data_IF_087599552956
#
_entry.id   IF_087599552956
#
_cell.length_a   1.000
_cell.length_b   1.000
_cell.length_c   1.000
_cell.angle_alpha   90.00
_cell.angle_beta   90.00
_cell.angle_gamma   90.00
#
_symmetry.space_group_name_H-M   'P 1'
#
loop_
_entity.id
_entity.type
_entity.pdbx_description
1 polymer ?
#
# COMPACT_ATOMS: atom_id res chain seq x y z
N UNK A 1 -43.33 6.00 -4.62
CA UNK A 1 -42.73 4.76 -4.60
C UNK A 1 -41.43 6.15 -5.67
N UNK A 2 -39.98 6.11 -5.59
CA UNK A 2 -39.24 6.76 -6.66
C UNK A 2 -37.80 6.35 -5.82
N UNK A 3 -37.25 6.06 -4.89
CA UNK A 3 -36.32 6.36 -4.00
C UNK A 3 -35.62 4.88 -4.38
N UNK A 4 -36.22 3.83 -4.76
CA UNK A 4 -35.37 2.13 -4.95
C UNK A 4 -34.48 2.37 -5.83
N UNK A 5 -34.62 2.79 -7.15
CA UNK A 5 -34.35 2.48 -8.30
C UNK A 5 -32.83 3.24 -8.81
N UNK A 6 -32.22 3.70 -7.65
CA UNK A 6 -30.94 4.35 -7.76
C UNK A 6 -29.93 3.15 -6.76
N UNK A 7 -30.40 2.24 -6.23
CA UNK A 7 -29.78 1.54 -4.88
C UNK A 7 -28.80 0.74 -5.95
N UNK A 8 -29.36 0.11 -6.74
CA UNK A 8 -28.65 -1.09 -7.35
C UNK A 8 -27.42 -1.09 -8.28
N UNK A 9 -27.40 0.46 -8.54
CA UNK A 9 -26.26 0.86 -9.36
C UNK A 9 -25.05 0.94 -8.58
N UNK A 10 -24.75 1.36 -7.15
CA UNK A 10 -24.02 1.73 -6.47
C UNK A 10 -22.98 0.33 -5.41
N UNK A 11 -23.46 -0.49 -5.43
CA UNK A 11 -23.26 -1.69 -4.84
C UNK A 11 -21.46 -2.33 -5.51
N UNK A 12 -21.32 -1.94 -6.91
CA UNK A 12 -20.13 -2.46 -7.32
C UNK A 12 -19.14 -1.36 -7.50
N UNK A 13 -19.87 -0.24 -6.56
CA UNK A 13 -18.79 1.32 -6.66
C UNK A 13 -18.22 0.87 -4.70
N UNK A 14 -19.07 0.57 -3.81
CA UNK A 14 -18.32 0.25 -2.89
C UNK A 14 -17.47 -1.26 -2.94
N UNK A 15 -17.00 -1.84 -3.09
CA UNK A 15 -15.88 -2.55 -3.47
C UNK A 15 -14.30 -2.02 -3.58
N UNK A 16 -14.64 -0.35 -3.94
CA UNK A 16 -13.26 -0.03 -4.50
C UNK A 16 -13.05 1.51 -3.04
N UNK A 17 -13.28 1.20 -2.15
CA UNK A 17 -13.42 2.36 -0.78
C UNK A 17 -12.58 2.22 0.40
N UNK A 18 -11.97 2.97 0.56
CA UNK A 18 -10.29 3.29 0.87
C UNK A 18 -10.19 4.64 2.12
N UNK A 19 -9.34 4.84 2.94
CA UNK A 19 -8.62 3.84 3.56
C UNK A 19 -8.43 4.62 5.44
N UNK A 20 -7.89 3.82 6.55
CA UNK A 20 -6.14 3.82 6.77
C UNK A 20 -6.20 3.49 7.55
N UNK A 21 -4.95 2.85 8.39
CA UNK A 21 -3.98 2.60 9.46
C UNK A 21 -5.34 1.31 10.49
N UNK A 22 -5.21 0.37 10.60
CA UNK A 22 -4.83 -0.16 11.97
C UNK A 22 -3.24 -0.43 12.42
N UNK A 23 -2.56 -1.14 12.71
CA UNK A 23 -1.10 -1.49 13.38
C UNK A 23 -1.19 -3.14 11.46
N UNK A 24 -0.60 -2.31 11.17
CA UNK A 24 -1.02 -2.64 9.23
C UNK A 24 0.17 -3.43 9.03
N UNK A 25 0.70 -4.28 10.20
CA UNK A 25 1.72 -5.32 10.22
C UNK A 25 1.74 -6.21 8.26
N UNK A 26 0.46 -6.81 7.84
CA UNK A 26 0.38 -7.78 7.17
C UNK A 26 0.56 -7.06 5.35
N UNK A 27 0.33 -5.67 4.67
CA UNK A 27 0.61 -5.70 4.16
C UNK A 27 2.33 -5.04 3.69
N UNK A 28 2.96 -4.73 5.16
CA UNK A 28 4.19 -4.76 5.00
C UNK A 28 5.38 -5.59 4.71
N UNK A 29 4.50 -6.45 4.99
CA UNK A 29 6.03 -7.67 4.83
C UNK A 29 5.36 -8.20 3.24
N UNK A 30 4.22 -8.21 2.56
CA UNK A 30 4.66 -8.34 1.12
C UNK A 30 5.04 -7.17 0.28
N UNK A 31 5.13 -6.05 1.06
CA UNK A 31 5.35 -5.25 0.23
C UNK A 31 7.03 -5.28 0.59
N UNK A 32 7.72 -5.69 1.56
CA UNK A 32 8.87 -5.78 1.82
C UNK A 32 9.59 -6.47 0.71
N UNK A 33 8.94 -7.94 0.52
CA UNK A 33 9.08 -8.67 -0.67
C UNK A 33 9.17 -8.07 -1.64
N UNK A 34 8.16 -7.65 -2.40
CA UNK A 34 8.04 -6.73 -3.92
C UNK A 34 9.37 -5.58 -4.06
N UNK A 35 9.88 -5.19 -2.85
CA UNK A 35 10.46 -4.06 -3.26
C UNK A 35 12.16 -5.20 -3.55
N UNK A 36 12.15 -5.79 -2.54
CA UNK A 36 13.31 -7.14 -3.41
C UNK A 36 13.10 -7.58 -4.47
N UNK A 37 12.10 -8.14 -5.05
CA UNK A 37 11.52 -8.51 -6.60
C UNK A 37 12.27 -7.83 -7.27
N UNK A 38 12.15 -6.47 -6.99
CA UNK A 38 12.52 -4.93 -7.81
C UNK A 38 13.92 -4.78 -7.61
N UNK A 39 14.58 -5.29 -6.67
CA UNK A 39 16.07 -4.65 -6.38
C UNK A 39 16.90 -5.55 -7.30
N UNK A 40 16.36 -6.95 -6.93
CA UNK A 40 16.98 -8.37 -7.62
C UNK A 40 16.96 -7.90 -9.05
N UNK A 41 15.50 -7.68 -9.64
CA UNK A 41 15.13 -7.39 -10.98
C UNK A 41 16.00 -6.26 -11.70
N UNK A 42 16.11 -5.03 -10.76
CA UNK A 42 16.91 -4.20 -11.34
C UNK A 42 18.73 -4.38 -11.72
N UNK A 43 19.14 -5.68 -10.63
CA UNK A 43 20.10 -6.04 -10.41
C UNK A 43 20.75 -6.76 -11.53
N UNK A 44 19.50 -7.75 -12.35
CA UNK A 44 19.64 -8.47 -13.21
C UNK A 44 19.79 -7.65 -14.62
N UNK A 45 18.54 -6.62 -15.02
CA UNK A 45 18.70 -5.78 -15.98
C UNK A 45 19.53 -4.65 -16.02
N UNK A 46 20.48 -4.02 -15.14
CA UNK A 46 21.65 -3.16 -14.96
C UNK A 46 22.93 -4.07 -15.04
N UNK A 47 22.93 -5.19 -15.38
CA UNK A 47 24.18 -6.00 -14.56
C UNK A 47 25.20 -5.94 -14.00
N UNK A 48 24.35 -5.82 -12.69
CA UNK A 48 24.93 -5.78 -11.40
C UNK A 48 24.44 -5.04 -10.42
N UNK A 49 24.74 -4.89 -8.70
CA UNK A 49 24.17 -4.11 -8.04
C UNK A 49 24.75 -3.06 -7.92
N UNK A 50 26.40 -2.97 -8.69
CA UNK A 50 26.73 -1.51 -8.74
C UNK A 50 25.97 -0.89 -9.81
N UNK A 51 25.38 -1.39 -10.87
CA UNK A 51 25.12 -0.65 -11.86
C UNK A 51 23.22 -0.06 -11.76
N UNK A 52 22.85 -0.41 -10.92
CA UNK A 52 21.28 0.03 -10.12
C UNK A 52 21.36 1.46 -9.14
N UNK A 53 20.50 2.08 -8.99
CA UNK A 53 20.59 3.52 -8.16
C UNK A 53 19.41 3.86 -7.80
N UNK A 54 17.99 2.92 -7.48
CA UNK A 54 16.59 3.20 -7.43
C UNK A 54 16.43 2.89 -6.09
N UNK A 55 17.05 1.25 -5.88
CA UNK A 55 17.07 1.03 -4.06
C UNK A 55 18.06 0.42 -3.65
N UNK A 56 18.49 1.05 -2.65
CA UNK A 56 20.14 1.23 -1.85
C UNK A 56 20.90 2.18 -2.98
N UNK A 57 21.02 2.91 -2.64
CA UNK A 57 22.01 3.50 -3.49
C UNK A 57 23.46 3.41 -2.90
N UNK A 58 24.04 2.95 -3.92
CA UNK A 58 25.94 3.12 -3.77
C UNK A 58 26.60 4.42 -2.91
N UNK A 59 27.24 4.38 -2.13
CA UNK A 59 27.96 5.55 -1.52
C UNK A 59 29.44 5.28 -1.47
N UNK A 60 30.40 6.11 -1.85
CA UNK A 60 31.62 6.50 -2.15
C UNK A 60 32.04 7.35 -0.60
N UNK A 61 31.79 6.70 0.34
CA UNK A 61 32.15 6.94 1.80
C UNK A 61 33.43 6.11 1.99
N UNK A 62 34.52 6.58 2.36
CA UNK A 62 35.76 6.13 2.59
C UNK A 62 35.55 5.03 3.94
N UNK A 63 34.58 5.70 5.13
CA UNK A 63 34.42 4.83 6.59
C UNK A 63 33.33 4.43 6.96
N UNK A 64 32.46 4.48 5.77
CA UNK A 64 31.13 4.04 5.88
C UNK A 64 30.67 2.71 4.58
N UNK A 65 31.67 1.66 4.38
CA UNK A 65 31.82 0.53 3.35
C UNK A 65 30.04 0.40 3.33
N UNK A 66 29.42 -0.15 4.76
CA UNK A 66 28.23 -0.86 4.71
C UNK A 66 26.88 -0.37 4.18
N UNK A 67 26.86 1.23 3.34
CA UNK A 67 25.97 1.78 2.91
C UNK A 67 26.23 1.41 1.60
N UNK A 68 27.06 0.64 0.97
CA UNK A 68 26.60 0.57 -0.57
C UNK A 68 25.81 -0.37 -0.69
N UNK A 69 25.25 -0.22 -1.79
CA UNK A 69 24.02 -1.32 -3.03
C UNK A 69 24.45 -2.77 -2.87
N UNK A 70 25.33 -2.91 -2.04
CA UNK A 70 26.20 -4.51 -2.08
C UNK A 70 26.18 -5.62 -0.87
N UNK A 71 26.21 -6.58 -1.50
CA UNK A 71 26.17 -7.63 -0.66
C UNK A 71 26.89 -8.95 -0.58
N UNK A 72 27.02 -10.32 -0.35
CA UNK A 72 27.72 -11.48 -0.29
C UNK A 72 26.77 -12.58 -1.21
N UNK A 73 25.98 -11.96 -1.96
CA UNK A 73 25.47 -12.66 -3.39
C UNK A 73 26.21 -12.64 -4.29
N UNK A 74 25.59 -13.26 -5.36
CA UNK A 74 26.35 -13.27 -6.94
C UNK A 74 26.56 -11.53 -7.64
N UNK A 75 27.46 -11.32 -8.18
CA UNK A 75 27.80 -10.03 -8.62
C UNK A 75 27.98 -9.03 -7.94
N UNK A 76 27.84 -9.38 -6.17
CA UNK A 76 27.73 -8.41 -5.46
C UNK A 76 26.82 -8.15 -4.88
N UNK A 77 25.36 -8.94 -5.20
CA UNK A 77 23.87 -8.24 -5.04
C UNK A 77 23.95 -8.58 -3.64
N UNK A 78 22.62 -8.08 -2.73
CA UNK A 78 22.66 -8.63 -1.27
C UNK A 78 21.47 -9.79 -1.65
N UNK A 79 21.84 -10.84 -0.78
CA UNK A 79 20.77 -11.80 -0.79
C UNK A 79 19.77 -11.50 -0.34
N UNK A 80 18.17 -12.32 -0.25
CA UNK A 80 16.93 -11.86 0.72
C UNK A 80 17.27 -11.28 1.85
N UNK A 81 18.31 -12.22 2.54
CA UNK A 81 18.45 -12.03 3.78
C UNK A 81 19.04 -10.65 4.19
N UNK A 82 19.63 -10.46 3.60
CA UNK A 82 21.31 -8.90 3.56
C UNK A 82 20.20 -7.96 3.71
N UNK A 83 19.27 -7.88 2.31
CA UNK A 83 18.21 -7.42 1.85
C UNK A 83 16.83 -7.03 3.00
N UNK A 84 16.64 -8.00 3.24
CA UNK A 84 15.61 -7.60 3.99
C UNK A 84 15.80 -7.25 5.92
N UNK A 85 16.63 -7.58 6.24
CA UNK A 85 17.73 -7.02 7.55
C UNK A 85 18.16 -5.59 7.23
N UNK A 86 18.68 -5.51 6.36
CA UNK A 86 19.07 -3.71 6.01
C UNK A 86 17.63 -2.93 6.02
N UNK A 87 16.48 -3.48 5.73
CA UNK A 87 14.93 -2.68 5.36
C UNK A 87 14.85 -2.61 7.45
N UNK A 88 15.09 -3.70 8.08
CA UNK A 88 14.64 -3.51 9.47
C UNK A 88 16.08 -2.79 10.13
N UNK A 89 17.02 -3.05 9.93
CA UNK A 89 18.23 -2.21 11.01
C UNK A 89 18.69 -1.07 9.98
N UNK A 90 18.50 0.34 10.55
CA UNK A 90 19.54 1.22 10.02
C UNK A 90 21.01 1.54 10.00
N UNK A 91 21.46 0.22 9.82
CA UNK A 91 23.00 0.31 9.36
C UNK A 91 24.13 -1.03 9.07
N UNK A 92 25.13 -1.50 10.01
CA UNK A 92 25.77 -2.25 9.21
C UNK A 92 24.97 -4.02 9.30
N UNK A 93 25.26 -4.96 8.75
CA UNK A 93 24.53 -6.36 8.65
C UNK A 93 25.62 -6.97 9.66
N UNK A 94 25.60 -7.09 11.10
CA UNK A 94 26.37 -7.88 11.47
C UNK A 94 26.91 -9.29 11.48
N UNK A 95 28.02 -9.94 11.80
CA UNK A 95 28.33 -11.43 11.39
C UNK A 95 27.30 -12.18 12.11
N UNK A 96 26.28 -11.92 12.40
CA UNK A 96 25.16 -13.27 13.42
C UNK A 96 23.79 -12.21 13.10
N UNK A 97 23.54 -12.39 11.36
CA UNK A 97 22.25 -12.02 10.91
C UNK A 97 21.22 -13.33 10.28
N UNK A 98 19.70 -13.22 10.28
CA UNK A 98 19.13 -14.63 9.55
C UNK A 98 19.39 -14.85 8.25
N UNK A 99 20.83 -15.66 7.94
CA UNK A 99 21.03 -16.15 6.69
C UNK A 99 19.89 -17.31 6.04
N UNK A 100 18.57 -17.50 6.61
CA UNK A 100 17.85 -19.02 6.44
C UNK A 100 16.54 -18.31 6.36
N UNK A 101 15.97 -17.12 5.72
CA UNK A 101 14.72 -16.75 5.08
C UNK A 101 14.53 -17.90 4.25
N UNK A 102 13.31 -18.02 3.70
CA UNK A 102 12.26 -18.61 2.20
C UNK A 102 12.73 -18.33 1.33
N UNK A 103 13.07 -18.16 0.34
CA UNK A 103 13.22 -17.56 -0.87
C UNK A 103 11.96 -17.04 -0.91
N UNK A 104 11.40 -15.74 -2.01
CA UNK A 104 10.01 -15.21 -2.17
C UNK A 104 9.88 -16.01 -3.25
N UNK A 105 10.75 -15.95 -4.41
CA UNK A 105 10.33 -16.60 -5.35
C UNK A 105 9.85 -18.75 -5.48
N UNK A 106 9.74 -18.98 -4.41
CA UNK A 106 9.37 -20.64 -3.94
C UNK A 106 8.12 -20.43 -3.64
N UNK A 107 7.85 -19.33 -2.52
CA UNK A 107 6.57 -19.16 -1.85
C UNK A 107 6.73 -17.90 -1.02
N UNK A 108 5.97 -16.53 -1.91
CA UNK A 108 5.54 -15.29 -1.02
C UNK A 108 5.37 -15.35 0.07
N UNK A 109 3.75 -15.74 0.40
CA UNK A 109 3.21 -16.49 1.59
C UNK A 109 4.02 -16.66 2.73
N UNK A 110 4.77 -17.79 2.50
CA UNK A 110 5.73 -18.41 3.37
C UNK A 110 6.60 -17.07 3.60
N UNK A 111 7.22 -16.63 2.68
CA UNK A 111 8.27 -16.03 2.84
C UNK A 111 7.46 -14.35 3.87
N UNK A 112 6.40 -14.42 3.62
CA UNK A 112 5.69 -13.07 4.49
C UNK A 112 5.51 -13.58 5.78
N UNK A 113 4.69 -14.87 5.84
CA UNK A 113 4.72 -14.95 7.36
C UNK A 113 6.05 -15.24 7.77
N UNK A 114 7.06 -15.35 7.22
CA UNK A 114 8.15 -15.69 8.05
C UNK A 114 9.03 -14.04 8.94
N UNK A 115 8.70 -13.16 7.40
CA UNK A 115 9.06 -11.70 7.67
C UNK A 115 8.11 -11.40 9.18
N UNK A 116 6.51 -11.86 9.53
CA UNK A 116 5.62 -11.26 10.38
C UNK A 116 5.92 -12.21 11.56
N UNK A 117 6.15 -13.29 11.14
CA UNK A 117 6.78 -14.17 12.95
C UNK A 117 7.72 -13.34 13.78
N UNK A 118 9.17 -13.14 12.99
CA UNK A 118 10.30 -12.05 13.16
C UNK A 118 9.92 -11.02 13.60
N UNK A 119 8.97 -10.00 13.29
CA UNK A 119 8.62 -9.02 13.48
C UNK A 119 9.16 -7.28 12.26
N UNK A 120 9.35 -8.73 11.49
CA UNK A 120 10.11 -7.23 10.36
C UNK A 120 8.91 -7.03 9.43
N UNK A 121 8.16 -6.43 10.41
CA UNK A 121 6.90 -5.60 9.61
C UNK A 121 6.22 -4.32 9.82
N UNK A 122 7.61 -3.52 10.32
CA UNK A 122 7.03 -2.05 10.77
C UNK A 122 7.24 -1.31 9.41
N UNK A 123 7.57 0.03 9.90
CA UNK A 123 7.05 1.13 8.41
C UNK A 123 8.89 1.15 7.65
N UNK A 124 8.50 1.09 6.78
CA UNK A 124 9.93 1.26 5.21
C UNK A 124 10.69 2.88 5.57
N UNK A 125 11.95 2.93 6.48
CA UNK A 125 12.56 4.15 6.54
C UNK A 125 13.27 4.38 4.95
N UNK A 126 12.53 5.56 4.18
CA UNK A 126 12.72 5.40 2.92
C UNK A 126 14.00 6.26 2.15
N UNK A 127 14.27 7.00 3.52
CA UNK A 127 15.60 8.01 2.97
C UNK A 127 16.96 6.94 3.24
N UNK A 128 16.95 5.84 3.78
CA UNK A 128 17.56 5.29 4.26
C UNK A 128 17.78 3.69 3.02
N UNK A 129 16.67 3.94 2.52
CA UNK A 129 16.28 3.18 0.50
C UNK A 129 16.67 3.65 -0.58
N UNK A 130 16.44 5.14 -0.37
CA UNK A 130 17.04 5.70 -1.74
C UNK A 130 17.17 7.24 -0.96
N UNK A 131 18.39 8.09 -0.80
CA UNK A 131 18.89 9.29 -0.26
C UNK A 131 18.31 10.34 -0.92
N UNK A 132 18.21 10.02 -1.80
CA UNK A 132 17.12 11.63 -2.63
C UNK A 132 15.66 12.00 -2.05
N UNK A 133 15.37 11.24 -1.24
CA UNK A 133 14.46 11.49 -0.11
C UNK A 133 15.02 12.07 1.05
N UNK A 134 15.74 12.62 1.34
CA UNK A 134 16.17 13.56 2.43
C UNK A 134 16.34 14.53 2.08
N UNK A 135 16.13 15.36 0.92
CA UNK A 135 16.08 16.79 0.53
C UNK A 135 14.32 16.64 -0.16
N UNK A 136 13.70 15.48 -0.49
CA UNK A 136 12.54 15.70 -1.08
C UNK A 136 11.68 16.23 -0.13
N UNK A 137 10.42 16.96 -0.98
CA UNK A 137 9.48 17.79 -0.76
C UNK A 137 8.24 17.29 -1.33
N UNK A 138 7.59 17.52 -0.88
CA UNK A 138 5.79 17.14 -1.46
C UNK A 138 5.29 18.04 -2.62
N UNK A 139 5.03 17.48 -4.12
CA UNK A 139 4.69 18.15 -5.54
C UNK A 139 3.58 19.31 -4.87
N UNK A 140 3.66 20.15 -5.35
CA UNK A 140 2.51 20.86 -5.07
C UNK A 140 1.29 20.70 -5.62
N UNK A 141 1.04 19.81 -6.54
CA UNK A 141 -0.07 19.10 -7.51
C UNK A 141 -0.48 18.08 -6.39
N UNK A 142 0.20 17.51 -5.56
CA UNK A 142 -0.07 16.14 -4.73
C UNK A 142 0.24 16.50 -3.26
N UNK A 143 -0.12 16.88 -2.90
CA UNK A 143 0.48 17.26 -1.31
C UNK A 143 -0.32 16.19 0.11
N UNK A 144 -0.71 15.30 -0.78
CA UNK A 144 -0.59 14.13 0.15
C UNK A 144 -0.13 12.95 -0.33
N UNK A 145 1.02 13.04 -1.20
CA UNK A 145 2.25 12.02 -1.38
C UNK A 145 2.61 12.23 -0.19
N UNK A 146 3.31 11.04 0.38
CA UNK A 146 4.39 11.31 1.60
C UNK A 146 5.97 10.05 0.56
N UNK A 147 6.91 10.35 0.92
CA UNK A 147 8.33 9.89 0.58
C UNK A 147 7.86 7.85 0.52
N UNK A 148 7.28 7.40 1.12
CA UNK A 148 6.61 6.41 1.12
C UNK A 148 5.84 5.84 -0.62
N UNK A 149 4.92 6.78 -0.33
CA UNK A 149 4.11 6.52 -1.81
C UNK A 149 5.05 7.11 -3.32
N UNK A 150 5.76 8.37 -3.10
CA UNK A 150 6.77 8.31 -3.98
C UNK A 150 7.78 7.27 -4.22
N UNK A 151 8.10 6.87 -3.11
CA UNK A 151 9.39 5.79 -3.71
C UNK A 151 8.60 4.53 -4.47
N UNK A 152 6.81 4.35 -4.49
CA UNK A 152 6.50 3.28 -5.31
C UNK A 152 6.33 3.82 -6.37
N UNK A 153 5.78 4.65 -6.69
CA UNK A 153 5.66 5.92 -7.66
C UNK A 153 6.66 5.53 -8.86
N UNK A 154 8.14 5.64 -8.32
CA UNK A 154 9.37 5.88 -8.62
C UNK A 154 9.85 4.72 -8.94
N UNK A 155 9.80 3.92 -8.06
CA UNK A 155 9.72 2.26 -8.44
C UNK A 155 9.28 1.43 -10.02
N UNK A 156 7.72 2.02 -9.71
CA UNK A 156 6.81 1.54 -11.00
C UNK A 156 7.73 2.21 -11.64
N UNK A 157 7.63 3.26 -11.99
CA UNK A 157 7.77 4.49 -13.38
C UNK A 157 9.29 3.95 -13.65
N UNK A 158 10.19 3.05 -13.01
CA UNK A 158 11.17 2.50 -13.25
C UNK A 158 11.01 1.38 -14.09
N UNK A 159 10.18 0.41 -13.72
CA UNK A 159 9.60 -0.73 -14.18
C UNK A 159 8.81 -0.99 -14.97
N UNK A 160 7.80 0.21 -15.34
CA UNK A 160 7.32 0.32 -16.29
C UNK A 160 8.18 0.63 -17.58
N UNK A 161 9.03 1.42 -17.40
CA UNK A 161 10.63 2.05 -18.74
C UNK A 161 10.89 0.52 -19.43
N UNK A 162 11.03 -0.07 -17.69
CA UNK A 162 11.97 -1.62 -18.88
C UNK A 162 10.57 -2.56 -19.22
N UNK A 163 9.45 -2.62 -19.02
CA UNK A 163 8.83 -3.17 -19.97
C UNK A 163 8.56 -2.53 -21.24
N UNK A 164 8.69 -1.45 -21.25
CA UNK A 164 8.48 -0.32 -22.74
C UNK A 164 9.54 -0.96 -23.85
N UNK A 165 10.43 -1.31 -23.12
CA UNK A 165 12.16 -1.43 -23.68
C UNK A 165 12.00 -3.01 -24.35
N UNK A 166 12.00 -3.53 -25.96
CA UNK A 166 12.18 -5.26 -25.36
C UNK A 166 13.08 -6.24 -25.13
N UNK A 167 14.81 -5.38 -24.76
CA UNK A 167 15.84 -6.22 -24.30
C UNK A 167 15.23 -6.17 -23.06
N UNK A 168 15.02 -5.02 -21.89
CA UNK A 168 14.83 -5.29 -20.75
C UNK A 168 13.66 -5.56 -20.43
N UNK A 169 12.68 -5.91 -20.80
CA UNK A 169 11.18 -6.71 -20.70
C UNK A 169 11.74 -8.15 -20.40
N UNK A 170 12.59 -8.64 -21.17
CA UNK A 170 12.89 -9.73 -21.37
C UNK A 170 12.99 -10.82 -20.11
N UNK A 171 13.92 -10.20 -18.58
CA UNK A 171 13.75 -10.73 -17.34
C UNK A 171 12.24 -10.33 -16.77
N UNK A 172 11.26 -9.98 -17.16
CA UNK A 172 10.03 -9.51 -16.60
C UNK A 172 8.93 -10.42 -17.24
N UNK A 173 9.07 -11.76 -17.58
CA UNK A 173 8.71 -12.76 -18.22
C UNK A 173 8.03 -14.28 -17.27
N UNK A 174 7.51 -15.11 -17.77
CA UNK A 174 6.91 -16.02 -17.02
C UNK A 174 6.65 -16.16 -15.25
N UNK A 175 7.71 -17.17 -14.49
CA UNK A 175 6.99 -16.50 -13.40
C UNK A 175 7.41 -15.80 -12.53
N UNK A 176 8.71 -14.93 -12.87
CA UNK A 176 9.01 -13.66 -12.29
C UNK A 176 7.47 -12.65 -12.82
N UNK A 177 7.04 -12.76 -14.34
CA UNK A 177 6.01 -11.86 -13.84
C UNK A 177 4.63 -12.22 -13.14
N UNK A 178 4.47 -13.29 -12.76
CA UNK A 178 3.48 -13.66 -12.06
C UNK A 178 3.57 -13.59 -10.72
N UNK A 179 5.00 -13.58 -9.98
CA UNK A 179 5.08 -13.35 -8.91
C UNK A 179 4.92 -11.87 -8.50
N UNK A 180 5.53 -11.35 -9.17
CA UNK A 180 5.06 -9.45 -9.70
C UNK A 180 3.11 -9.04 -9.09
N UNK A 181 2.53 -9.97 -10.10
CA UNK A 181 1.27 -10.47 -10.05
C UNK A 181 0.58 -10.54 -8.86
N UNK A 182 1.17 -12.00 -8.38
CA UNK A 182 0.62 -12.38 -6.75
C UNK A 182 0.78 -11.06 -5.95
N UNK A 183 2.15 -10.79 -6.22
CA UNK A 183 2.34 -9.24 -4.80
C UNK A 183 1.30 -8.09 -4.90
N UNK A 184 1.26 -7.67 -6.15
CA UNK A 184 1.00 -6.41 -6.57
C UNK A 184 -1.14 -6.32 -6.06
N UNK A 185 -1.33 -7.60 -5.85
CA UNK A 185 -2.88 -8.03 -6.04
C UNK A 185 -2.76 -8.52 -4.17
N UNK A 186 -1.82 -9.34 -3.59
CA UNK A 186 -2.06 -8.97 -2.22
C UNK A 186 -1.72 -7.93 -1.61
N UNK A 187 -0.67 -7.06 -1.82
CA UNK A 187 -0.76 -6.00 -0.92
C UNK A 187 -1.77 -4.74 -1.08
N UNK A 188 -2.58 -4.72 -2.62
CA UNK A 188 -3.97 -3.89 -2.80
C UNK A 188 -4.76 -4.77 -2.13
N UNK A 189 -4.77 -6.13 -2.05
CA UNK A 189 -6.23 -6.95 -1.47
C UNK A 189 -5.71 -6.81 0.18
N UNK A 190 -4.72 -6.44 1.07
CA UNK A 190 -4.67 -5.70 2.26
C UNK A 190 -4.76 -4.59 2.78
N UNK A 191 -4.15 -3.35 1.74
CA UNK A 191 -4.45 -1.99 1.78
C UNK A 191 -6.06 -1.92 1.74
N UNK A 192 -6.67 -2.77 1.26
CA UNK A 192 -8.24 -2.81 1.10
C UNK A 192 -8.70 -3.56 2.25
N UNK A 193 -8.84 -4.38 3.03
CA UNK A 193 -8.49 -4.68 4.48
C UNK A 193 -8.36 -3.69 5.59
N UNK A 194 -7.33 -3.39 5.53
CA UNK A 194 -6.97 -2.70 6.44
C UNK A 194 -7.59 -1.15 6.29
N UNK A 195 -8.18 -0.68 5.04
CA UNK A 195 -9.16 0.44 5.35
C UNK A 195 -9.84 0.03 5.69
N UNK A 196 -11.20 -0.82 5.34
CA UNK A 196 -12.51 -1.50 5.85
C UNK A 196 -12.59 -1.28 7.62
N UNK A 197 -11.15 -2.28 8.23
CA UNK A 197 -11.05 -2.10 9.49
C UNK A 197 -11.21 -0.52 10.19
N UNK A 198 -10.35 0.36 9.74
CA UNK A 198 -10.69 1.81 10.01
C UNK A 198 -11.81 2.33 9.58
N UNK A 199 -12.31 2.40 8.41
CA UNK A 199 -13.76 2.62 8.00
C UNK A 199 -14.95 2.03 9.35
N UNK A 200 -15.22 1.26 9.73
CA UNK A 200 -15.44 0.46 10.76
C UNK A 200 -15.26 1.14 12.09
N UNK A 201 -13.86 1.42 12.61
CA UNK A 201 -13.10 2.72 13.48
C UNK A 201 -13.68 4.18 13.46
N UNK A 202 -13.49 4.16 12.62
CA UNK A 202 -13.79 5.70 12.14
C UNK A 202 -15.84 6.25 12.23
N UNK A 203 -16.50 4.85 11.51
CA UNK A 203 -18.25 5.20 11.84
C UNK A 203 -18.47 4.96 13.31
N UNK A 204 -18.02 4.29 13.76
CA UNK A 204 -18.26 3.83 15.77
C UNK A 204 -17.42 4.89 16.18
N UNK A 205 -16.83 5.82 15.99
CA UNK A 205 -16.23 6.93 16.56
C UNK A 205 -14.88 6.49 17.45
N UNK A 206 -13.92 5.74 17.05
CA UNK A 206 -12.69 4.48 18.01
C UNK A 206 -11.94 5.92 18.44
N UNK A 207 -12.56 5.72 20.11
CA UNK A 207 -11.51 6.62 21.00
C UNK A 207 -9.88 6.70 20.65
N UNK A 208 -9.54 7.19 19.69
CA UNK A 208 -7.93 7.28 20.09
C UNK A 208 -7.90 7.83 21.48
N UNK A 209 -6.33 8.23 21.80
CA UNK A 209 -6.12 8.70 23.73
C UNK A 209 -6.42 10.10 23.88
N UNK A 210 -6.54 10.67 22.73
CA UNK A 210 -7.31 12.13 22.73
C UNK A 210 -8.32 12.30 22.52
N UNK A 211 -8.98 13.06 23.58
CA UNK A 211 -10.29 13.38 23.14
C UNK A 211 -10.52 15.36 22.43
N UNK A 212 -9.59 15.35 22.42
CA UNK A 212 -9.57 16.54 21.19
C UNK A 212 -9.08 16.30 19.78
N UNK A 213 -9.05 15.01 19.46
CA UNK A 213 -8.77 14.03 18.18
C UNK A 213 -9.63 13.23 17.60
N UNK A 214 -10.88 12.90 18.70
CA UNK A 214 -11.64 11.67 18.33
C UNK A 214 -12.34 12.31 17.36
N UNK A 215 -11.70 12.22 16.02
CA UNK A 215 -12.75 12.60 14.68
C UNK A 215 -13.27 10.94 14.52
N UNK A 216 -14.44 10.95 14.04
CA UNK A 216 -15.55 9.95 13.83
C UNK A 216 -16.80 10.23 13.69
N UNK A 217 -17.70 9.42 12.94
CA UNK A 217 -19.32 9.79 13.22
C UNK A 217 -20.06 9.40 14.37
N UNK A 218 -19.29 8.84 15.06
CA UNK A 218 -19.88 8.49 16.57
C UNK A 218 -21.64 7.37 16.18
N UNK A 219 -21.73 6.37 15.33
CA UNK A 219 -22.62 6.04 15.27
C UNK A 219 -22.84 4.36 16.08
N UNK A 220 -23.65 3.89 16.36
CA UNK A 220 -23.93 3.16 17.30
C UNK A 220 -23.31 1.68 16.79
N UNK A 221 -25.32 1.99 15.72
CA UNK A 221 -25.74 0.75 15.08
C UNK A 221 -25.30 0.26 13.61
N UNK A 222 -23.74 0.56 13.57
CA UNK A 222 -23.19 0.10 12.26
C UNK A 222 -23.13 -1.24 12.10
N UNK A 223 -23.50 -1.53 10.66
CA UNK A 223 -23.47 -2.88 9.78
C UNK A 223 -21.99 -3.26 9.28
N UNK A 224 -21.85 -4.33 10.18
CA UNK A 224 -20.56 -4.89 9.88
C UNK A 224 -20.50 -6.12 9.41
N UNK A 225 -18.93 -6.77 8.99
CA UNK A 225 -18.63 -8.41 8.50
C UNK A 225 -17.53 -8.55 8.89
N UNK A 226 -17.62 -9.69 9.43
CA UNK A 226 -15.70 -10.08 9.22
C UNK A 226 -15.62 -10.68 8.22
N UNK A 227 -14.10 -10.38 7.06
CA UNK A 227 -13.27 -11.13 6.30
C UNK A 227 -11.74 -11.84 6.84
N UNK A 228 -11.91 -12.53 6.63
CA UNK A 228 -10.54 -13.19 6.51
C UNK A 228 -10.11 -12.45 5.01
N UNK A 229 -8.33 -12.54 6.07
CA UNK A 229 -7.69 -11.93 4.29
C UNK A 229 -8.02 -12.49 3.06
N UNK A 230 -7.93 -13.52 2.88
CA UNK A 230 -7.64 -14.76 1.72
C UNK A 230 -6.14 -14.42 1.31
N UNK A 231 -5.28 -13.92 1.62
CA UNK A 231 -3.73 -13.52 1.46
C UNK A 231 -2.65 -14.78 1.71
N UNK A 232 -2.93 -15.65 1.17
CA UNK A 232 -1.64 -16.83 1.20
C UNK A 232 -2.07 -16.83 2.80
N UNK A 233 -0.98 -17.78 3.56
CA UNK A 233 -0.84 -18.28 5.32
C UNK A 233 -1.60 -16.69 6.18
N UNK A 234 -1.54 -15.69 6.06
CA UNK A 234 -1.92 -14.73 6.79
C UNK A 234 -3.70 -14.68 6.89
N UNK A 235 -4.12 -15.13 7.84
CA UNK A 235 -5.53 -15.35 8.04
C UNK A 235 -6.06 -14.44 9.17
N UNK A 236 -5.91 -13.46 8.73
CA UNK A 236 -6.23 -12.13 9.37
C UNK A 236 -7.69 -11.68 9.32
N UNK A 237 -8.43 -11.85 10.29
CA UNK A 237 -9.69 -11.02 10.22
C UNK A 237 -9.72 -9.60 10.12
N UNK A 238 -10.84 -8.97 9.36
CA UNK A 238 -11.02 -7.62 9.61
C UNK A 238 -12.43 -7.10 9.33
N UNK A 239 -12.58 -5.98 9.79
CA UNK A 239 -14.10 -5.50 9.71
C UNK A 239 -14.33 -5.36 8.84
N UNK A 240 -15.43 -4.89 7.49
CA UNK A 240 -15.76 -4.35 6.60
C UNK A 240 -17.07 -4.00 6.72
N UNK A 241 -17.27 -2.56 6.43
CA UNK A 241 -18.61 -1.51 6.63
C UNK A 241 -19.69 -2.27 5.44
N UNK A 242 -20.82 -2.48 5.65
CA UNK A 242 -21.92 -2.18 4.98
C UNK A 242 -22.39 -0.78 5.40
N UNK A 243 -21.67 0.06 4.57
CA UNK A 243 -22.06 1.30 4.41
C UNK A 243 -23.44 1.66 3.89
N UNK A 244 -23.91 1.10 2.59
CA UNK A 244 -25.56 1.22 2.96
C UNK A 244 -26.17 0.79 3.53
N UNK A 245 -26.15 -0.36 3.96
CA UNK A 245 -27.55 -1.13 5.50
C UNK A 245 -26.86 -0.13 6.94
N UNK A 246 -25.80 0.68 6.74
CA UNK A 246 -25.39 1.46 8.04
C UNK A 246 -26.26 3.12 7.74
N UNK A 247 -25.89 3.32 6.47
CA UNK A 247 -26.84 4.28 6.38
C UNK A 247 -28.33 4.19 6.14
N UNK A 248 -28.67 3.53 5.60
CA UNK A 248 -30.23 3.15 5.70
C UNK A 248 -31.02 3.20 7.29
N UNK A 249 -30.04 2.65 8.53
CA UNK A 249 -30.63 3.04 9.94
C UNK A 249 -30.35 4.52 9.76
N UNK A 250 -29.81 5.20 9.32
CA UNK A 250 -29.68 6.66 10.07
C UNK A 250 -30.27 7.10 8.97
N UNK A 251 -30.95 6.96 7.95
CA UNK A 251 -31.88 7.79 7.30
C UNK A 251 -33.76 7.37 7.62
N UNK A 252 -34.00 8.51 7.40
CA UNK A 252 -35.77 8.41 8.01
C UNK A 252 -36.52 8.11 6.74
N UNK A 253 -38.01 7.63 6.60
CA UNK A 253 -38.71 7.16 5.39
C UNK A 253 -38.85 8.33 5.02
N UNK A 254 -38.69 9.40 4.93
CA UNK A 254 -38.88 10.43 3.66
C UNK A 254 -37.68 10.82 3.26
N UNK A 255 -36.39 10.09 3.19
CA UNK A 255 -35.40 10.61 3.07
C UNK A 255 -33.87 11.31 4.08
N UNK A 256 -34.75 11.96 4.86
CA UNK A 256 -33.86 12.74 5.83
C UNK A 256 -33.18 11.79 6.22
N UNK A 257 -32.03 12.88 7.14
CA UNK A 257 -30.89 11.97 7.98
C UNK A 257 -30.85 12.24 9.15
N UNK A 258 -30.66 11.54 10.17
CA UNK A 258 -31.48 11.58 11.35
C UNK A 258 -29.87 11.87 12.28
N UNK A 259 -29.81 12.54 13.22
CA UNK A 259 -29.50 13.69 14.14
C UNK A 259 -27.60 13.21 14.47
N UNK A 260 -27.38 11.58 14.32
CA UNK A 260 -26.21 11.18 14.33
C UNK A 260 -25.66 11.29 12.88
N UNK A 261 -26.15 11.54 11.75
CA UNK A 261 -25.36 11.62 10.70
C UNK A 261 -25.83 13.21 10.23
N UNK A 262 -26.87 14.13 10.31
CA UNK A 262 -27.06 15.12 9.89
C UNK A 262 -26.25 16.41 10.76
N UNK A 263 -25.71 15.84 11.36
CA UNK A 263 -24.33 16.96 12.46
C UNK A 263 -23.26 16.43 11.43
N UNK A 264 -23.11 15.60 10.55
CA UNK A 264 -21.73 15.73 9.79
C UNK A 264 -21.82 15.78 8.51
N UNK A 265 -23.25 15.16 7.85
CA UNK A 265 -23.71 15.74 6.33
C UNK A 265 -25.27 17.07 5.97
N UNK A 266 -25.18 17.47 5.43
CA UNK A 266 -26.45 18.18 5.35
C UNK A 266 -27.81 17.65 4.39
N UNK A 267 -27.44 16.22 3.96
CA UNK A 267 -28.15 15.44 3.33
C UNK A 267 -27.42 14.27 2.53
N UNK A 268 -28.57 12.98 1.76
CA UNK A 268 -28.18 12.11 1.76
C UNK A 268 -27.28 12.11 0.88
N UNK A 269 -27.15 13.18 -0.15
CA UNK A 269 -26.58 13.32 -1.14
C UNK A 269 -24.98 13.66 -0.83
N UNK A 270 -24.50 15.23 -0.05
CA UNK A 270 -23.58 14.79 0.23
C UNK A 270 -23.23 13.39 1.04
N UNK A 271 -23.67 12.47 1.75
CA UNK A 271 -23.35 11.43 2.63
C UNK A 271 -23.29 10.82 1.01
N UNK A 272 -23.38 10.29 0.24
CA UNK A 272 -23.45 9.75 -1.04
C UNK A 272 -21.97 10.28 -1.89
N UNK A 273 -21.69 11.49 -2.05
CA UNK A 273 -20.54 12.13 -2.57
C UNK A 273 -19.35 11.27 -1.16
N UNK A 274 -19.28 11.68 0.01
CA UNK A 274 -18.95 11.30 0.94
C UNK A 274 -17.94 9.91 0.73
N UNK A 275 -19.26 9.14 0.23
CA UNK A 275 -18.87 7.64 0.25
C UNK A 275 -17.87 7.48 -1.33
N UNK A 276 -18.31 7.77 -2.27
CA UNK A 276 -17.70 7.95 -3.23
C UNK A 276 -16.03 8.57 -3.58
N UNK A 277 -16.06 9.62 -2.61
CA UNK A 277 -15.04 10.26 -2.41
C UNK A 277 -14.01 9.79 -1.10
N UNK A 278 -14.78 8.66 -0.83
CA UNK A 278 -14.12 8.02 1.05
C UNK A 278 -11.89 8.24 0.73
N UNK A 279 -11.48 8.89 1.12
CA UNK A 279 -10.06 9.23 1.28
C UNK A 279 -9.59 10.00 0.28
N UNK A 280 -10.41 10.19 -0.83
CA UNK A 280 -9.78 11.57 -1.14
C UNK A 280 -9.38 12.68 -0.59
N UNK A 281 -8.50 13.01 -0.88
CA UNK A 281 -8.04 14.44 0.23
C UNK A 281 -8.77 15.84 -0.24
N UNK A 282 -9.54 15.54 -1.39
CA UNK A 282 -9.98 17.04 -1.83
C UNK A 282 -11.53 16.90 -1.84
N UNK A 283 -11.61 16.15 -1.25
CA UNK A 283 -13.40 16.04 -0.64
C UNK A 283 -13.80 17.40 -0.01
N UNK A 284 -13.59 17.21 0.60
CA UNK A 284 -13.37 18.79 1.19
C UNK A 284 -13.71 18.55 3.21
N UNK A 285 -13.75 17.38 3.05
CA UNK A 285 -13.53 16.82 4.83
C UNK A 285 -12.23 16.40 5.60
N UNK A 286 -11.97 16.66 6.90
CA UNK A 286 -11.87 16.47 8.27
C UNK A 286 -11.21 15.28 8.21
N UNK A 287 -10.77 14.50 7.23
CA UNK A 287 -9.30 13.70 7.22
C UNK A 287 -8.23 13.98 8.15
N UNK A 288 -7.68 13.38 8.71
CA UNK A 288 -5.75 13.22 8.98
C UNK A 288 -5.08 13.13 8.20
N UNK A 289 -4.12 13.64 7.91
CA UNK A 289 -3.15 13.91 7.43
C UNK A 289 -2.37 12.38 7.15
N UNK A 290 -2.37 11.58 7.89
CA UNK A 290 -2.53 9.81 7.98
C UNK A 290 -3.01 9.45 7.19
N UNK A 291 -4.57 10.03 6.99
CA UNK A 291 -5.78 9.08 6.26
C UNK A 291 -6.03 9.58 5.29
N UNK A 292 -4.98 10.75 4.52
CA UNK A 292 -4.74 11.10 3.13
C UNK A 292 -3.81 10.13 2.65
N UNK A 293 -2.67 9.96 3.27
CA UNK A 293 -1.36 9.88 3.06
C UNK A 293 -1.22 7.92 2.49
N UNK A 294 -1.68 7.20 3.64
CA UNK A 294 -2.16 6.23 3.29
C UNK A 294 -3.28 5.74 2.07
N UNK A 295 -3.96 6.51 1.40
CA UNK A 295 -5.16 6.76 0.97
C UNK A 295 -4.72 6.81 -0.40
N UNK A 296 -3.27 7.64 -0.51
CA UNK A 296 -1.96 8.08 -1.74
C UNK A 296 -1.39 7.13 -2.12
N UNK A 297 -1.08 6.15 -1.24
CA UNK A 297 -0.18 5.36 -1.04
C UNK A 297 -0.71 3.94 -1.42
N UNK A 298 -1.86 3.62 -1.32
CA UNK A 298 -2.51 2.45 -1.96
C UNK A 298 -2.99 3.28 -3.60
N UNK A 299 -3.36 4.60 -3.64
CA UNK A 299 -3.22 4.98 -5.61
C UNK A 299 -2.02 4.55 -6.42
N UNK A 300 -0.78 4.54 -5.31
CA UNK A 300 0.81 3.94 -6.24
C UNK A 300 0.66 2.31 -6.19
N UNK A 301 -0.08 1.82 -5.35
CA UNK A 301 -0.18 0.06 -5.40
C UNK A 301 -1.42 -0.58 -6.37
N UNK A 302 -2.61 0.41 -6.52
CA UNK A 302 -3.85 0.48 -7.90
C UNK A 302 -2.84 0.70 -9.17
N UNK A 303 -2.22 1.77 -8.66
CA UNK A 303 -1.32 1.96 -10.38
C UNK A 303 -0.39 1.24 -10.49
N UNK A 304 0.55 0.59 -9.91
CA UNK A 304 1.25 -0.56 -10.14
C UNK A 304 0.55 -1.93 -10.27
N UNK A 305 -0.31 -1.91 -10.14
CA UNK A 305 -0.69 -3.62 -10.22
C UNK A 305 -1.85 -3.23 -11.73
N UNK A 306 -2.68 -2.19 -12.07
CA UNK A 306 -2.98 -1.73 -12.99
C UNK A 306 -1.92 -1.61 -14.19
N UNK A 307 -0.79 -0.95 -14.65
CA UNK A 307 0.36 -1.37 -15.06
C UNK A 307 0.91 -2.40 -15.50
N UNK A 308 1.09 -3.02 -14.18
CA UNK A 308 1.74 -4.76 -13.94
C UNK A 308 0.94 -5.57 -15.18
N UNK A 309 -0.39 -5.58 -15.01
CA UNK A 309 -1.63 -6.11 -15.43
C UNK A 309 -2.02 -5.56 -17.37
N UNK A 310 -1.28 -4.37 -17.51
CA UNK A 310 -1.41 -4.12 -18.96
C UNK A 310 -0.65 -4.57 -20.16
N UNK A 311 -0.71 -4.81 -21.35
CA UNK A 311 0.32 -5.25 -22.51
C UNK A 311 0.77 -4.34 -22.74
N UNK A 312 2.48 -4.65 -23.11
CA UNK A 312 3.34 -3.46 -23.72
C UNK A 312 2.99 -2.64 -24.82
N UNK A 313 1.98 -2.99 -25.63
CA UNK A 313 1.56 -1.71 -26.06
C UNK A 313 0.71 -0.91 -25.60
N UNK A 314 -0.55 -1.19 -24.57
CA UNK A 314 -0.91 -0.62 -23.78
C UNK A 314 -0.39 0.64 -23.07
N UNK A 315 0.67 0.13 -22.24
CA UNK A 315 2.04 0.35 -21.17
C UNK A 315 2.46 1.78 -22.19
N UNK A 316 2.89 1.44 -23.57
CA UNK A 316 3.60 2.59 -24.25
C UNK A 316 2.67 4.03 -24.18
N UNK A 317 1.43 3.77 -24.53
CA UNK A 317 0.55 4.80 -24.40
C UNK A 317 0.10 5.55 -23.19
N UNK A 318 1.05 5.21 -22.05
CA UNK A 318 0.55 5.61 -20.98
C UNK A 318 2.11 6.65 -20.97
N UNK A 319 1.59 7.96 -20.26
CA UNK A 319 2.44 8.76 -19.77
C UNK A 319 3.33 8.34 -18.76
N UNK A 320 4.79 8.41 -18.16
CA UNK A 320 5.42 8.14 -17.53
C UNK A 320 6.23 9.34 -16.57
#
# INVERSE_FOLDING_TARGET
MRGLIGITAVTWIFSLIHCVHAANFNSHVYERIWLWEMYDLFCDIKGGADKQNMIFRQKNIASRIPFNNKGSGPNGRMTYSEFQWRLQKKGLIPNSFPTNLPNPMDDPHKAAKDLLDRGWNGNLLIEDIDDSFNSWSKPANDPHAEKYSALIDKIEKQYSKFRQNTQTALPITGDRYNQFDKLGKAIVRLRQLETQDWVSRYFSGDPSTDPKKAGGLGLKDIVTNEVESNVGQIKEKYKVVDVIATFQKYTNTDGTLKPELSKHFANQEAMLKWIDEQGNPNSGLNYSDSSKSHYRALKSWKTFAIKHGMTRATLMQCAL
#
